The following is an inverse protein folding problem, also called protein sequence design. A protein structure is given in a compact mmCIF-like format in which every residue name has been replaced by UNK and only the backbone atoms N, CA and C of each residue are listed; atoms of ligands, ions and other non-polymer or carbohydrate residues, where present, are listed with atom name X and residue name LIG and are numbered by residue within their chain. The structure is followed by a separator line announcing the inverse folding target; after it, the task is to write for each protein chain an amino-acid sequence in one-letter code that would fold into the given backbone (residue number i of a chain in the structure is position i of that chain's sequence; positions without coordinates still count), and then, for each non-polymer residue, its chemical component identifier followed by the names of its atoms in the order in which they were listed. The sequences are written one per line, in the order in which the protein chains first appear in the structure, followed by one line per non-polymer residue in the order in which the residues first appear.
data_IF_321953300280
#
_entry.id   IF_321953300280
#
_cell.length_a   1.000
_cell.length_b   1.000
_cell.length_c   1.000
_cell.angle_alpha   90.00
_cell.angle_beta   90.00
_cell.angle_gamma   90.00
#
_symmetry.space_group_name_H-M   'P 1'
#
loop_
_entity.id
_entity.type
_entity.pdbx_description
1 polymer ?
#
# COMPACT_ATOMS: atom_id res chain seq x y z
N UNK A 1 25.63 42.61 9.05
CA UNK A 1 25.29 41.27 9.71
C UNK A 1 24.80 40.61 8.77
N UNK A 2 23.74 40.53 7.65
CA UNK A 2 23.12 39.80 6.51
C UNK A 2 24.01 39.19 5.70
N UNK A 3 25.32 39.80 5.67
CA UNK A 3 26.50 39.63 4.61
C UNK A 3 27.61 38.38 5.19
N UNK A 4 27.60 38.46 6.69
CA UNK A 4 28.62 37.88 7.21
C UNK A 4 27.84 36.37 7.77
N UNK A 5 26.75 36.43 7.94
CA UNK A 5 25.75 34.89 7.79
C UNK A 5 26.24 34.38 6.79
N UNK A 6 25.66 35.00 5.65
CA UNK A 6 25.92 34.70 4.56
C UNK A 6 27.08 33.67 4.14
N UNK A 7 28.12 34.28 4.20
CA UNK A 7 29.05 33.74 3.92
C UNK A 7 29.86 33.00 5.21
N UNK A 8 29.34 32.39 6.31
CA UNK A 8 29.58 31.48 7.36
C UNK A 8 28.46 30.35 6.78
N UNK A 9 27.06 30.06 6.19
CA UNK A 9 26.48 29.35 5.40
C UNK A 9 26.98 28.91 3.98
N UNK A 10 27.88 29.81 3.66
CA UNK A 10 28.63 29.00 2.30
C UNK A 10 29.55 28.20 2.90
N UNK A 11 30.31 29.13 3.50
CA UNK A 11 32.02 28.29 3.82
C UNK A 11 31.29 26.57 4.21
N UNK A 12 30.26 26.42 5.44
CA UNK A 12 30.03 25.30 6.04
C UNK A 12 29.17 24.56 4.74
N UNK A 13 28.68 25.18 3.44
CA UNK A 13 28.10 24.73 2.74
C UNK A 13 29.32 23.87 1.82
N UNK A 14 30.37 24.74 1.33
CA UNK A 14 31.39 24.09 0.81
C UNK A 14 32.34 23.00 1.74
N UNK A 15 32.27 23.13 3.21
CA UNK A 15 32.96 22.55 3.68
C UNK A 15 32.33 20.39 3.43
N UNK A 16 31.26 20.83 3.57
CA UNK A 16 29.76 19.56 3.58
C UNK A 16 30.52 18.82 2.05
N UNK A 17 30.48 19.92 1.26
CA UNK A 17 30.80 19.18 -0.19
C UNK A 17 31.59 18.39 -0.39
N UNK A 18 32.70 19.32 -0.24
CA UNK A 18 33.68 18.94 -0.41
C UNK A 18 34.34 17.48 0.42
N UNK A 19 33.61 16.46 1.49
CA UNK A 19 33.39 15.47 1.85
C UNK A 19 32.05 14.66 1.59
N UNK A 20 30.79 15.35 1.65
CA UNK A 20 29.84 14.90 1.12
C UNK A 20 28.90 15.54 0.29
N UNK A 21 29.35 15.28 -1.37
CA UNK A 21 28.28 16.21 -2.50
C UNK A 21 26.80 16.24 -2.42
N UNK A 22 26.51 17.30 -1.26
CA UNK A 22 25.32 17.32 -1.04
C UNK A 22 24.58 18.03 -1.85
N UNK A 23 25.12 19.24 -2.72
CA UNK A 23 24.76 20.21 -3.45
C UNK A 23 24.83 19.17 -4.70
N UNK A 24 25.74 18.56 -5.27
CA UNK A 24 25.53 17.63 -6.12
C UNK A 24 24.20 16.42 -6.26
N UNK A 25 23.93 15.95 -5.28
CA UNK A 25 23.10 15.21 -4.69
C UNK A 25 21.39 15.85 -5.02
N UNK A 26 21.87 17.23 -4.61
CA UNK A 26 20.44 17.80 -4.68
C UNK A 26 20.10 18.75 -6.37
N UNK A 27 21.53 18.98 -6.80
CA UNK A 27 20.86 19.12 -8.15
C UNK A 27 20.58 18.09 -9.06
N UNK A 28 21.34 16.85 -9.03
CA UNK A 28 20.79 15.48 -9.82
C UNK A 28 19.47 14.95 -10.16
N UNK A 29 18.91 14.93 -7.96
CA UNK A 29 17.97 14.09 -8.22
C UNK A 29 16.70 14.96 -7.81
N UNK A 30 17.09 16.75 -7.54
CA UNK A 30 15.48 17.68 -7.34
C UNK A 30 15.75 18.47 -8.65
N UNK A 31 16.53 19.58 -8.70
CA UNK A 31 16.72 21.13 -9.30
C UNK A 31 16.79 20.35 -10.38
N UNK A 32 17.74 19.55 -11.42
CA UNK A 32 17.75 19.63 -12.41
C UNK A 32 17.13 18.24 -12.90
N UNK A 33 16.72 17.59 -12.22
CA UNK A 33 15.81 16.31 -12.70
C UNK A 33 14.38 16.64 -13.18
N UNK A 34 14.01 16.50 -14.28
CA UNK A 34 13.12 16.91 -15.45
C UNK A 34 12.34 15.68 -15.51
N UNK A 35 10.70 16.24 -14.60
CA UNK A 35 9.62 15.84 -14.79
C UNK A 35 8.56 15.59 -15.88
N UNK A 36 7.63 15.19 -16.18
CA UNK A 36 6.56 15.37 -17.11
C UNK A 36 5.67 16.49 -16.83
N UNK A 37 5.58 17.70 -17.76
CA UNK A 37 5.00 19.03 -17.17
C UNK A 37 3.39 18.83 -17.26
N UNK A 38 2.74 17.91 -17.67
CA UNK A 38 1.28 17.13 -17.35
C UNK A 38 0.84 16.28 -16.20
N UNK A 39 2.01 15.96 -15.22
CA UNK A 39 1.21 14.99 -14.30
C UNK A 39 -0.20 15.95 -13.46
N UNK A 40 -0.97 14.51 -13.09
CA UNK A 40 -1.83 15.23 -12.68
C UNK A 40 -1.79 14.35 -11.14
N UNK A 41 -3.07 14.49 -10.33
CA UNK A 41 -3.61 14.25 -8.83
C UNK A 41 -2.68 12.54 -8.80
N UNK A 42 -3.19 11.93 -9.55
CA UNK A 42 -2.47 10.18 -9.09
C UNK A 42 -1.24 10.04 -8.88
N UNK A 43 -0.24 11.41 -9.70
CA UNK A 43 1.01 11.34 -9.58
C UNK A 43 1.59 11.45 -7.73
N UNK A 44 1.02 11.77 -7.17
CA UNK A 44 0.84 12.56 -5.62
C UNK A 44 0.96 10.96 -4.66
N UNK A 45 0.22 9.98 -5.07
CA UNK A 45 1.02 8.83 -4.15
C UNK A 45 1.79 8.05 -3.98
N UNK A 46 2.65 8.03 -4.92
CA UNK A 46 3.79 7.72 -5.19
C UNK A 46 5.28 8.25 -3.37
N UNK A 47 4.80 9.94 -3.65
CA UNK A 47 5.74 10.61 -2.73
C UNK A 47 4.67 10.52 -0.81
N UNK A 48 3.29 10.46 -1.24
CA UNK A 48 2.26 10.13 -0.25
C UNK A 48 2.41 8.54 0.67
N UNK A 49 3.05 7.76 -0.15
CA UNK A 49 3.41 6.18 -0.06
C UNK A 49 4.52 6.29 1.06
N UNK A 50 5.51 7.29 0.57
CA UNK A 50 7.17 8.04 1.37
C UNK A 50 6.71 8.23 2.81
N UNK A 51 5.58 9.31 2.62
CA UNK A 51 5.15 10.13 3.74
C UNK A 51 4.79 9.09 4.79
N UNK A 52 3.98 7.96 4.42
CA UNK A 52 3.36 7.30 5.14
C UNK A 52 4.17 6.10 5.81
N UNK A 53 5.02 5.91 4.87
CA UNK A 53 6.40 4.94 5.44
C UNK A 53 7.07 5.52 6.54
N UNK A 54 7.32 6.74 6.20
CA UNK A 54 8.21 7.32 7.54
C UNK A 54 6.99 7.42 8.50
N UNK A 55 5.90 8.18 8.79
CA UNK A 55 4.77 7.84 9.86
C UNK A 55 4.70 6.56 10.41
N UNK A 56 5.18 5.16 9.83
CA UNK A 56 4.73 3.78 10.15
C UNK A 56 6.50 3.82 11.33
N UNK A 57 7.09 4.04 10.40
CA UNK A 57 8.86 3.68 11.22
C UNK A 57 8.82 4.62 12.39
N UNK A 58 8.40 5.74 12.38
CA UNK A 58 8.80 6.45 13.56
C UNK A 58 7.79 5.96 14.34
N UNK A 59 6.43 5.89 14.35
CA UNK A 59 5.57 6.27 15.42
C UNK A 59 5.55 4.07 15.68
N UNK A 60 6.06 3.53 14.96
CA UNK A 60 6.61 1.99 15.67
C UNK A 60 8.31 2.26 16.01
N UNK A 61 8.89 2.80 16.33
CA UNK A 61 9.98 3.19 17.24
C UNK A 61 9.34 3.70 18.44
N UNK A 62 8.67 4.71 18.60
CA UNK A 62 7.61 5.13 19.34
C UNK A 62 7.25 3.76 20.60
N UNK A 63 6.21 3.03 19.73
CA UNK A 63 5.37 2.13 20.17
C UNK A 63 6.40 1.14 20.95
N UNK A 64 7.38 0.53 20.54
CA UNK A 64 8.54 -0.08 20.82
C UNK A 64 8.95 -0.05 22.24
N UNK A 65 8.84 1.46 22.60
CA UNK A 65 9.46 1.58 24.31
C UNK A 65 8.71 1.39 25.31
N UNK A 66 7.10 1.25 24.95
CA UNK A 66 6.66 0.72 26.00
C UNK A 66 6.35 -0.78 25.61
N UNK A 67 5.88 -1.37 24.41
CA UNK A 67 5.46 -2.79 24.36
C UNK A 67 6.29 -3.85 24.71
N UNK A 68 5.48 -4.47 25.12
CA UNK A 68 6.58 -6.23 25.08
C UNK A 68 5.85 -6.88 24.59
N UNK A 69 6.65 -7.97 23.89
CA UNK A 69 6.41 -9.00 22.76
C UNK A 69 6.35 -10.31 23.92
N UNK A 70 5.03 -10.55 24.58
CA UNK A 70 5.37 -11.51 25.77
C UNK A 70 3.76 -11.92 25.60
N UNK A 71 3.66 -13.14 25.41
CA UNK A 71 2.13 -13.87 25.22
C UNK A 71 2.22 -14.29 26.16
N UNK A 72 2.63 -14.29 27.16
CA UNK A 72 1.83 -15.57 28.59
C UNK A 72 1.11 -14.33 29.04
N UNK A 73 0.18 -15.25 30.51
CA UNK A 73 -0.09 -14.37 31.18
C UNK A 73 0.37 -13.63 32.72
N UNK A 74 0.11 -12.55 32.84
CA UNK A 74 0.24 -11.70 34.05
C UNK A 74 -0.85 -12.19 34.87
N UNK A 75 -0.46 -11.34 35.99
CA UNK A 75 -0.83 -11.29 37.48
C UNK A 75 -2.48 -11.38 37.28
N UNK A 76 -3.18 -10.67 36.13
CA UNK A 76 -4.99 -10.23 36.06
C UNK A 76 -4.84 -11.48 34.96
N UNK A 77 -4.24 -12.57 34.67
CA UNK A 77 -4.61 -13.25 33.47
C UNK A 77 -4.58 -13.07 32.03
N UNK A 78 -4.27 -11.73 31.87
CA UNK A 78 -4.16 -11.17 30.67
C UNK A 78 -2.92 -11.93 30.10
N UNK A 79 -2.88 -11.55 28.56
CA UNK A 79 -1.82 -11.25 27.96
C UNK A 79 -0.66 -10.07 27.77
N UNK A 80 0.35 -10.57 28.39
CA UNK A 80 1.40 -9.13 28.50
C UNK A 80 1.51 -8.15 27.80
N UNK A 81 1.54 -8.68 26.21
CA UNK A 81 1.38 -7.80 24.61
C UNK A 81 0.32 -7.33 25.01
N UNK A 82 -1.47 -8.12 24.99
CA UNK A 82 -2.13 -7.21 25.53
C UNK A 82 -2.12 -5.92 25.67
N UNK A 83 -1.87 -6.31 27.85
CA UNK A 83 -1.68 -5.38 28.86
C UNK A 83 -0.67 -4.06 28.14
N UNK A 84 0.27 -4.58 27.61
CA UNK A 84 1.50 -3.32 27.18
C UNK A 84 0.70 -2.07 26.02
N UNK A 85 -0.32 -2.87 25.31
CA UNK A 85 -0.75 -1.96 24.60
C UNK A 85 -2.12 -0.75 25.30
N UNK A 86 -2.49 -1.83 26.12
CA UNK A 86 -3.64 -0.69 26.69
C UNK A 86 -2.89 0.20 27.93
N UNK A 87 -1.63 -0.48 28.07
CA UNK A 87 -0.79 0.85 28.85
C UNK A 87 -0.56 1.69 28.28
N UNK A 88 -0.33 1.49 26.67
CA UNK A 88 0.45 2.94 25.81
C UNK A 88 -0.52 3.84 25.61
N UNK A 89 -1.91 3.02 25.33
CA UNK A 89 -3.30 3.77 25.01
C UNK A 89 -3.78 4.96 26.18
N UNK A 90 -4.09 4.22 27.42
CA UNK A 90 -4.35 4.66 28.38
C UNK A 90 -3.84 5.77 29.43
N UNK A 91 -1.81 5.08 29.85
CA UNK A 91 -1.16 5.70 30.78
C UNK A 91 -0.06 6.61 30.27
N UNK A 92 0.09 5.91 29.09
CA UNK A 92 1.29 6.98 28.43
C UNK A 92 0.99 7.94 28.00
N UNK A 93 1.16 9.09 28.28
CA UNK A 93 1.00 10.47 27.77
C UNK A 93 1.61 11.16 26.27
N UNK A 94 0.22 11.44 25.17
CA UNK A 94 0.17 11.02 23.85
C UNK A 94 0.02 9.43 23.57
N UNK A 95 0.27 8.32 23.85
CA UNK A 95 0.62 6.77 23.46
C UNK A 95 -1.01 6.35 22.59
N UNK A 96 -2.29 7.19 22.91
CA UNK A 96 -3.07 6.90 21.88
C UNK A 96 -3.08 7.42 20.95
N UNK A 97 -2.39 8.23 20.35
CA UNK A 97 -2.29 9.51 19.30
C UNK A 97 -1.39 8.42 18.30
N UNK A 98 -0.34 8.04 19.38
CA UNK A 98 0.57 7.14 18.53
C UNK A 98 0.49 5.99 18.14
N UNK A 99 -0.25 5.00 18.88
CA UNK A 99 -1.04 3.95 18.44
C UNK A 99 -2.04 4.27 17.65
N UNK A 100 -2.86 4.95 17.58
CA UNK A 100 -4.06 5.02 16.28
C UNK A 100 -2.89 5.58 15.26
N UNK A 101 -2.02 6.78 15.32
CA UNK A 101 -1.13 6.97 14.41
C UNK A 101 -0.61 5.70 13.35
N UNK A 102 -0.03 4.39 14.00
CA UNK A 102 0.57 3.47 13.68
C UNK A 102 -0.58 2.13 12.79
N UNK A 103 -1.36 2.24 13.52
CA UNK A 103 -2.84 1.51 13.30
C UNK A 103 -3.63 1.76 12.02
N UNK A 104 -3.91 3.73 12.29
CA UNK A 104 -4.87 4.13 11.05
C UNK A 104 -3.73 4.23 9.62
N UNK A 105 -2.56 4.68 9.89
CA UNK A 105 -1.56 4.40 9.52
C UNK A 105 -1.46 3.44 8.60
N UNK A 106 -1.27 2.19 9.19
CA UNK A 106 -1.44 0.97 7.91
C UNK A 106 -2.13 1.20 6.89
N UNK A 107 -3.47 1.02 7.65
CA UNK A 107 -4.52 1.32 6.59
C UNK A 107 -4.29 2.40 5.22
N UNK A 108 -4.37 3.44 5.91
CA UNK A 108 -4.00 4.87 5.05
C UNK A 108 -2.56 4.27 3.62
N UNK A 109 -1.72 3.70 4.25
CA UNK A 109 -0.27 2.51 3.38
C UNK A 109 -1.07 2.42 2.32
N UNK A 110 -2.10 1.44 2.56
CA UNK A 110 -2.74 0.53 1.85
C UNK A 110 -3.38 1.46 0.63
N UNK A 111 -4.15 1.81 1.12
CA UNK A 111 -4.92 3.36 0.62
C UNK A 111 -3.94 3.37 -0.73
N UNK A 112 -2.99 4.46 -0.09
CA UNK A 112 -1.98 5.32 -0.82
C UNK A 112 -1.40 4.07 -2.03
N UNK A 113 -0.83 3.30 -1.57
CA UNK A 113 -0.28 1.98 -2.42
C UNK A 113 -0.92 1.33 -3.15
N UNK A 114 -2.23 1.00 -3.42
CA UNK A 114 -3.30 0.56 -4.16
C UNK A 114 -3.38 1.40 -5.34
N UNK A 115 -3.76 3.11 -4.92
CA UNK A 115 -3.86 4.56 -5.41
C UNK A 115 -2.66 4.17 -6.47
N UNK A 116 -1.50 4.11 -5.97
CA UNK A 116 -0.28 3.83 -6.62
C UNK A 116 -0.28 3.10 -7.70
N UNK A 117 -0.63 1.98 -7.50
CA UNK A 117 -0.67 0.58 -8.30
C UNK A 117 -1.85 0.55 -9.44
N UNK A 118 -3.08 1.07 -8.53
CA UNK A 118 -3.86 1.69 -9.95
C UNK A 118 -3.21 2.57 -11.26
N UNK A 119 -2.78 3.88 -10.09
CA UNK A 119 -1.94 4.93 -11.52
C UNK A 119 -0.92 4.27 -12.56
N UNK A 120 -0.27 2.74 -12.08
CA UNK A 120 0.49 2.35 -12.56
C UNK A 120 -0.05 1.67 -14.09
N UNK A 121 -1.39 0.75 -13.71
CA UNK A 121 -2.04 0.15 -14.17
C UNK A 121 -2.36 1.49 -15.64
N UNK A 122 -3.26 1.88 -14.90
CA UNK A 122 -4.08 3.04 -15.55
C UNK A 122 -3.05 3.40 -16.76
N UNK A 123 -2.00 4.07 -16.45
CA UNK A 123 -1.00 4.58 -17.58
C UNK A 123 0.37 3.65 -18.04
N UNK A 124 0.02 2.41 -17.55
CA UNK A 124 1.01 1.67 -18.62
C UNK A 124 2.36 2.08 -17.33
N UNK A 125 2.42 2.21 -16.69
CA UNK A 125 4.10 3.21 -16.29
C UNK A 125 4.81 1.18 -15.72
N UNK A 126 4.36 0.13 -15.93
CA UNK A 126 4.79 -0.83 -16.07
C UNK A 126 5.29 -1.70 -17.18
N UNK A 127 5.06 -0.66 -18.03
CA UNK A 127 5.61 -1.19 -19.58
C UNK A 127 7.14 -0.41 -19.95
N UNK A 128 8.11 -0.82 -20.75
CA UNK A 128 9.06 -0.94 -21.49
C UNK A 128 9.52 1.12 -21.51
N UNK A 129 10.36 1.42 -20.68
CA UNK A 129 11.22 0.70 -20.21
C UNK A 129 10.98 0.52 -18.47
N UNK A 130 9.72 0.64 -18.46
CA UNK A 130 9.73 0.68 -16.49
C UNK A 130 9.55 -0.87 -15.92
N UNK A 131 9.66 -1.96 -16.94
CA UNK A 131 9.55 -3.53 -16.14
C UNK A 131 10.15 -3.46 -14.59
N UNK A 132 11.34 -2.97 -14.30
CA UNK A 132 12.40 -2.90 -13.05
C UNK A 132 11.17 -2.42 -12.32
N UNK A 133 10.98 -0.88 -12.71
CA UNK A 133 10.68 0.08 -11.40
C UNK A 133 9.22 -1.04 -10.98
N UNK A 134 8.69 -1.28 -11.71
CA UNK A 134 7.31 -2.00 -11.35
C UNK A 134 7.46 -3.05 -10.75
N UNK A 135 8.42 -4.11 -11.01
CA UNK A 135 8.63 -5.22 -10.37
C UNK A 135 9.57 -4.90 -8.64
N UNK A 136 10.07 -4.07 -8.47
CA UNK A 136 10.57 -3.41 -7.43
C UNK A 136 9.08 -3.10 -6.63
N UNK A 137 8.37 -2.38 -7.19
CA UNK A 137 7.07 -1.77 -6.66
C UNK A 137 6.05 -3.31 -6.21
N UNK A 138 6.14 -4.35 -6.92
CA UNK A 138 5.42 -5.42 -6.51
C UNK A 138 5.99 -5.62 -5.54
N UNK A 139 7.64 -6.07 -5.27
CA UNK A 139 8.57 -6.44 -3.99
C UNK A 139 8.03 -5.82 -2.90
N UNK A 140 7.63 -4.73 -3.33
CA UNK A 140 7.23 -3.61 -1.90
C UNK A 140 6.00 -4.01 -1.20
N UNK A 141 5.06 -4.34 -2.65
CA UNK A 141 3.93 -4.41 -2.00
C UNK A 141 3.56 -5.70 -1.27
N UNK A 142 4.67 -7.21 -1.67
CA UNK A 142 4.52 -8.13 -0.97
C UNK A 142 5.45 -8.36 0.44
N UNK A 143 6.31 -7.21 0.48
CA UNK A 143 6.97 -6.90 1.86
C UNK A 143 6.09 -6.44 2.59
N UNK A 144 4.83 -5.32 1.96
CA UNK A 144 4.42 -4.61 2.99
C UNK A 144 3.25 -5.50 3.46
N UNK A 145 2.99 -6.38 2.82
CA UNK A 145 1.59 -7.65 3.13
C UNK A 145 2.08 -8.51 4.07
N UNK A 146 3.36 -8.83 4.33
CA UNK A 146 4.07 -9.59 5.37
C UNK A 146 4.61 -8.41 6.18
N UNK A 147 4.82 -7.32 6.28
CA UNK A 147 4.74 -6.26 7.18
C UNK A 147 3.50 -6.31 7.90
N UNK A 148 2.64 -6.09 7.24
CA UNK A 148 1.38 -5.62 7.80
C UNK A 148 0.42 -6.83 8.84
N UNK A 149 1.00 -7.91 7.92
CA UNK A 149 0.48 -9.34 8.80
C UNK A 149 0.94 -9.70 10.42
N UNK A 150 2.20 -9.82 9.89
CA UNK A 150 3.34 -9.47 11.25
C UNK A 150 2.61 -8.92 12.29
N UNK A 151 3.24 -7.08 12.03
CA UNK A 151 1.98 -5.75 12.57
C UNK A 151 0.84 -6.25 13.25
N UNK A 152 0.33 -6.60 12.94
CA UNK A 152 -1.27 -7.22 12.86
C UNK A 152 -1.01 -8.24 14.31
N UNK A 153 -0.36 -9.38 14.13
CA UNK A 153 -0.45 -10.37 15.42
C UNK A 153 0.33 -9.59 17.14
N UNK A 154 0.63 -8.38 16.52
CA UNK A 154 1.60 -7.92 17.88
C UNK A 154 0.38 -7.53 19.50
N UNK A 155 -0.40 -6.58 18.69
CA UNK A 155 -1.45 -6.57 19.89
C UNK A 155 -2.13 -7.67 20.92
N UNK A 156 -2.34 -8.69 19.93
CA UNK A 156 -2.39 -9.95 20.94
C UNK A 156 -4.05 -10.27 21.26
N UNK A 157 -4.63 -9.12 20.25
CA UNK A 157 -6.48 -9.34 20.10
C UNK A 157 -6.82 -10.63 19.84
N UNK A 158 -8.05 -10.51 19.90
CA UNK A 158 -8.95 -12.49 19.65
C UNK A 158 -8.70 -12.18 18.22
N UNK A 159 -8.83 -11.21 17.30
CA UNK A 159 -8.94 -11.46 16.02
C UNK A 159 -7.05 -11.31 15.03
N UNK A 160 -6.57 -10.71 16.24
CA UNK A 160 -4.94 -10.97 16.02
C UNK A 160 -4.48 -12.02 16.12
N UNK A 161 -4.97 -13.20 17.28
CA UNK A 161 -4.23 -14.42 17.36
C UNK A 161 -4.84 -15.36 16.17
N UNK A 162 -6.54 -15.11 16.22
CA UNK A 162 -6.72 -16.17 15.36
C UNK A 162 -6.60 -15.70 13.66
N UNK A 163 -6.62 -15.01 12.85
CA UNK A 163 -5.98 -14.22 11.94
C UNK A 163 -4.62 -15.31 11.61
N UNK A 164 -3.59 -14.88 12.63
CA UNK A 164 -2.78 -15.32 12.42
C UNK A 164 -2.56 -16.83 12.33
N UNK A 165 -3.40 -17.53 13.41
CA UNK A 165 -3.75 -18.79 13.19
C UNK A 165 -4.22 -19.59 11.74
N UNK A 166 -4.91 -18.90 11.24
CA UNK A 166 -5.73 -19.22 10.30
C UNK A 166 -4.56 -18.92 9.23
N UNK A 167 -3.94 -17.87 8.59
CA UNK A 167 -2.88 -17.41 8.00
C UNK A 167 -1.79 -18.22 7.45
N UNK A 168 -1.24 -18.85 9.21
CA UNK A 168 -0.03 -19.50 9.34
C UNK A 168 0.05 -20.91 8.62
N UNK A 169 -1.31 -21.64 9.15
CA UNK A 169 -2.10 -22.68 9.09
C UNK A 169 -2.49 -23.12 7.66
N UNK A 170 -2.66 -21.93 6.56
CA UNK A 170 -2.72 -21.97 4.75
C UNK A 170 -1.32 -23.08 4.25
N UNK A 171 -0.37 -22.47 4.97
CA UNK A 171 1.18 -22.86 4.45
C UNK A 171 1.25 -24.47 4.72
N UNK A 172 0.18 -25.06 5.61
CA UNK A 172 0.19 -26.26 5.75
C UNK A 172 -0.68 -27.32 4.73
N UNK A 173 -1.26 -26.35 3.94
CA UNK A 173 -1.86 -27.35 2.91
C UNK A 173 -0.59 -27.34 1.10
N UNK A 174 0.67 -26.84 1.98
CA UNK A 174 1.39 -27.15 0.55
C UNK A 174 2.12 -28.48 0.75
N UNK A 175 1.72 -29.17 -0.06
CA UNK A 175 2.52 -31.03 -0.50
C UNK A 175 3.69 -31.08 0.12
N UNK A 176 4.10 -32.01 0.45
CA UNK A 176 5.74 -32.35 1.13
C UNK A 176 5.84 -31.41 2.24
N UNK A 177 5.88 -30.27 2.30
CA UNK A 177 6.80 -29.54 3.16
C UNK A 177 5.67 -28.63 4.10
N UNK A 178 4.26 -28.78 3.60
CA UNK A 178 3.83 -27.88 4.25
C UNK A 178 3.81 -27.66 6.02
N UNK A 179 3.31 -29.18 6.33
CA UNK A 179 3.42 -29.16 8.35
C UNK A 179 4.56 -28.61 8.47
N UNK A 180 5.81 -29.19 8.16
CA UNK A 180 6.92 -28.54 8.42
C UNK A 180 7.10 -26.74 8.59
N UNK A 181 6.64 -26.29 7.18
CA UNK A 181 6.58 -24.95 7.30
C UNK A 181 6.23 -23.96 8.08
N UNK A 182 4.56 -24.62 8.74
CA UNK A 182 4.06 -23.93 9.15
C UNK A 182 4.56 -24.70 10.65
N UNK A 183 4.60 -25.24 11.34
CA UNK A 183 5.55 -25.57 12.57
C UNK A 183 6.44 -24.68 12.51
N UNK A 184 7.35 -24.41 11.28
CA UNK A 184 8.54 -23.76 11.39
C UNK A 184 7.90 -22.48 11.63
N UNK A 185 7.03 -21.63 10.99
CA UNK A 185 6.91 -20.20 10.82
C UNK A 185 6.66 -20.11 12.69
N UNK A 186 5.33 -20.53 12.80
CA UNK A 186 4.89 -20.75 14.31
C UNK A 186 5.73 -21.07 15.56
N UNK A 187 7.01 -21.76 14.95
CA UNK A 187 7.97 -21.88 16.10
C UNK A 187 7.33 -22.74 17.30
N UNK A 188 6.31 -23.44 17.33
CA UNK A 188 5.63 -24.10 17.96
C UNK A 188 4.74 -24.84 16.97
N UNK A 189 3.63 -25.74 17.60
CA UNK A 189 2.39 -26.44 16.81
C UNK A 189 1.54 -25.55 16.68
N UNK A 190 0.97 -24.41 17.38
CA UNK A 190 0.06 -22.95 16.77
C UNK A 190 0.91 -22.04 17.37
N UNK A 191 -0.03 -20.85 16.92
CA UNK A 191 0.54 -19.21 17.42
C UNK A 191 0.61 -19.62 18.90
N UNK A 192 1.83 -19.12 19.30
CA UNK A 192 2.22 -18.86 20.98
C UNK A 192 3.28 -17.83 21.13
N UNK A 193 3.95 -17.91 22.21
CA UNK A 193 4.42 -16.63 22.59
C UNK A 193 5.88 -16.60 21.58
N UNK A 194 6.42 -17.78 20.96
CA UNK A 194 7.21 -17.93 20.43
C UNK A 194 7.15 -17.53 19.08
N UNK A 195 6.22 -17.54 18.83
CA UNK A 195 5.47 -16.99 17.27
C UNK A 195 5.26 -15.25 17.34
N UNK A 196 4.83 -14.81 18.77
CA UNK A 196 4.75 -13.67 18.80
C UNK A 196 6.09 -13.17 18.81
N UNK A 197 6.97 -13.39 19.38
CA UNK A 197 8.57 -12.74 19.60
C UNK A 197 9.40 -12.75 18.08
N UNK A 198 9.32 -14.28 17.79
CA UNK A 198 9.79 -13.96 15.70
C UNK A 198 8.85 -12.96 15.09
N UNK A 199 7.82 -12.82 15.21
CA UNK A 199 6.58 -11.89 14.14
C UNK A 199 7.17 -10.56 14.68
N UNK A 200 7.58 -10.41 16.11
CA UNK A 200 7.99 -8.80 16.38
C UNK A 200 9.40 -8.46 16.10
N UNK A 201 10.16 -9.32 16.19
CA UNK A 201 11.52 -9.20 15.59
C UNK A 201 11.35 -8.76 14.03
N UNK A 202 10.62 -9.55 13.32
CA UNK A 202 10.63 -9.44 11.95
C UNK A 202 9.85 -8.21 11.33
N UNK A 203 8.51 -7.57 12.32
CA UNK A 203 7.97 -6.62 11.63
C UNK A 203 8.89 -5.44 12.34
N UNK A 204 9.61 -5.54 13.61
CA UNK A 204 10.00 -3.86 13.69
C UNK A 204 11.90 -4.13 12.79
N UNK A 205 12.37 -4.81 12.86
CA UNK A 205 13.45 -4.80 12.36
C UNK A 205 14.11 -5.47 10.81
N UNK A 206 13.64 -6.83 10.62
CA UNK A 206 14.01 -6.92 8.99
C UNK A 206 13.08 -7.00 8.06
N UNK A 207 12.38 -6.72 7.86
CA UNK A 207 11.12 -6.53 7.10
C UNK A 207 10.76 -5.13 6.97
N UNK A 208 11.29 -4.05 7.38
CA UNK A 208 11.48 -2.55 7.57
C UNK A 208 12.41 -2.24 6.74
N UNK A 209 13.98 -3.23 6.99
CA UNK A 209 14.82 -2.72 6.55
C UNK A 209 14.92 -3.29 5.11
N UNK A 210 14.32 -4.47 4.89
CA UNK A 210 14.20 -5.20 3.34
C UNK A 210 12.95 -3.90 2.49
N UNK A 211 12.24 -3.43 3.16
CA UNK A 211 11.52 -2.06 2.68
C UNK A 211 11.96 -1.22 2.31
N UNK A 212 12.77 -0.61 2.83
CA UNK A 212 13.91 0.60 2.62
C UNK A 212 14.69 0.21 1.52
N UNK A 213 15.66 -0.89 1.80
CA UNK A 213 16.22 -1.54 0.81
C UNK A 213 15.65 -1.68 -0.55
N UNK A 214 14.44 -1.97 -0.93
CA UNK A 214 13.37 -2.03 -2.15
C UNK A 214 12.90 -0.65 -2.74
N UNK A 215 12.31 0.22 -1.45
CA UNK A 215 11.92 1.35 -2.21
C UNK A 215 13.39 2.46 -2.14
N UNK A 216 14.36 2.28 -2.14
CA UNK A 216 15.52 2.93 -2.38
C UNK A 216 16.08 2.38 -4.26
N UNK A 217 15.74 1.02 -3.87
CA UNK A 217 16.12 0.47 -5.44
C UNK A 217 14.78 1.00 -6.11
N UNK A 218 13.86 1.22 -6.46
CA UNK A 218 12.51 1.35 -7.00
C UNK A 218 12.76 2.64 -7.18
N UNK A 219 13.35 4.02 -6.49
CA UNK A 219 13.43 5.34 -6.43
C UNK A 219 14.49 5.54 -7.58
N UNK A 220 16.10 4.73 -7.31
CA UNK A 220 16.99 4.67 -8.43
C UNK A 220 16.59 4.17 -9.44
N UNK A 221 15.71 2.79 -9.88
CA UNK A 221 15.11 2.49 -10.89
C UNK A 221 14.42 3.63 -11.67
N UNK A 222 13.39 4.16 -11.04
CA UNK A 222 13.01 5.30 -11.60
C UNK A 222 13.41 6.84 -11.81
N UNK A 223 14.41 6.90 -11.45
CA UNK A 223 15.16 7.98 -11.75
C UNK A 223 16.33 7.63 -12.91
N UNK A 224 16.78 6.06 -13.31
CA UNK A 224 17.36 6.03 -14.30
C UNK A 224 16.58 6.24 -15.66
N UNK A 225 15.69 5.71 -15.64
CA UNK A 225 13.74 5.35 -17.19
C UNK A 225 13.44 6.83 -16.86
N UNK A 226 13.25 7.38 -15.39
CA UNK A 226 12.47 8.32 -15.54
C UNK A 226 10.72 8.26 -15.42
N UNK A 227 10.46 9.10 -15.18
CA UNK A 227 8.54 9.06 -14.75
C UNK A 227 7.92 9.03 -16.01
N UNK A 228 6.87 7.71 -16.16
CA UNK A 228 6.00 7.96 -16.97
C UNK A 228 4.53 8.97 -16.86
N UNK A 229 4.23 9.54 -17.62
CA UNK A 229 2.84 10.57 -17.94
C UNK A 229 1.22 9.98 -18.70
N UNK A 230 0.43 10.68 -17.72
CA UNK A 230 -0.85 10.42 -18.27
C UNK A 230 -0.96 10.17 -19.46
N UNK A 231 -0.05 10.37 -20.67
CA UNK A 231 -0.60 10.38 -21.98
C UNK A 231 0.37 8.94 -22.55
N UNK A 232 1.50 8.97 -21.84
CA UNK A 232 2.55 7.83 -21.97
C UNK A 232 3.45 8.19 -23.01
N UNK A 233 3.97 9.85 -22.94
CA UNK A 233 5.05 9.94 -23.82
C UNK A 233 6.47 9.67 -23.66
N UNK A 234 7.21 9.12 -24.09
CA UNK A 234 8.48 9.65 -23.15
C UNK A 234 9.57 10.52 -23.43
N UNK A 235 9.31 11.80 -22.54
CA UNK A 235 9.63 12.65 -22.62
C UNK A 235 11.78 13.39 -22.89
N UNK A 236 12.25 12.29 -22.64
CA UNK A 236 13.62 11.94 -22.61
C UNK A 236 13.83 11.99 -24.25
N UNK A 237 12.83 11.41 -25.17
CA UNK A 237 13.29 11.83 -26.64
C UNK A 237 13.47 13.01 -27.08
N UNK A 238 12.70 13.86 -27.16
CA UNK A 238 12.47 15.33 -27.49
C UNK A 238 12.79 16.46 -26.39
N UNK A 239 14.52 16.98 -26.84
CA UNK A 239 15.04 17.41 -26.06
C UNK A 239 15.56 19.07 -26.87
N UNK A 240 15.96 20.10 -26.32
CA UNK A 240 16.64 21.23 -27.52
C UNK A 240 17.65 21.08 -27.25
N UNK A 241 18.49 22.51 -27.71
CA UNK A 241 19.92 22.47 -27.81
C UNK A 241 20.80 22.22 -26.78
N UNK A 242 20.02 22.29 -25.36
CA UNK A 242 21.15 22.12 -24.05
C UNK A 242 20.67 20.89 -23.71
N UNK A 243 19.57 19.85 -24.55
CA UNK A 243 19.71 18.85 -23.95
C UNK A 243 18.42 18.35 -22.68
N UNK A 244 17.57 19.54 -22.19
CA UNK A 244 16.32 19.49 -21.83
C UNK A 244 15.15 19.32 -22.05
N UNK A 245 14.46 18.51 -21.96
CA UNK A 245 13.35 17.68 -22.13
C UNK A 245 12.25 18.78 -22.54
N UNK A 246 12.05 18.73 -23.99
CA UNK A 246 10.60 19.94 -24.41
C UNK A 246 9.55 19.57 -23.39
N UNK A 247 9.37 18.49 -23.10
CA UNK A 247 7.84 18.28 -22.32
C UNK A 247 8.29 18.22 -20.88
N UNK A 248 9.33 18.35 -20.38
CA UNK A 248 10.21 18.05 -18.85
C UNK A 248 9.50 19.50 -18.51
N UNK A 249 9.61 19.78 -16.64
CA UNK A 249 9.62 20.83 -16.21
C UNK A 249 10.94 20.36 -14.99
N UNK A 250 11.54 21.04 -14.07
CA UNK A 250 12.30 20.84 -12.99
C UNK A 250 11.71 20.44 -12.30
N UNK A 251 11.90 19.26 -11.77
CA UNK A 251 11.12 18.87 -10.21
C UNK A 251 11.01 19.76 -9.06
N UNK A 252 11.83 20.42 -8.92
CA UNK A 252 11.90 21.52 -8.12
C UNK A 252 12.30 22.42 -8.81
N UNK A 253 11.39 23.78 -8.11
CA UNK A 253 10.41 23.96 -7.45
C UNK A 253 9.20 23.80 -7.76
N UNK A 254 8.51 23.16 -9.25
CA UNK A 254 7.22 22.89 -9.29
C UNK A 254 6.37 22.06 -9.07
N UNK A 255 6.94 20.84 -8.79
CA UNK A 255 6.64 19.36 -7.95
C UNK A 255 6.86 19.29 -6.89
N UNK A 256 7.93 20.14 -6.40
CA UNK A 256 8.28 19.94 -4.79
C UNK A 256 7.12 20.89 -3.95
N UNK A 257 6.31 21.80 -4.73
CA UNK A 257 5.58 22.66 -4.11
C UNK A 257 4.09 21.75 -4.47
N UNK A 258 3.99 21.31 -5.51
CA UNK A 258 2.47 20.16 -5.32
C UNK A 258 2.22 19.21 -4.78
N UNK A 259 3.51 18.10 -4.30
CA UNK A 259 3.98 17.71 -3.08
C UNK A 259 3.39 17.77 -1.97
N UNK A 260 4.15 18.94 -1.66
CA UNK A 260 3.77 19.34 0.09
C UNK A 260 1.52 20.04 -0.48
N UNK A 261 1.52 20.72 -1.33
CA UNK A 261 0.03 20.26 -1.26
C UNK A 261 -0.47 19.32 -1.07
N UNK A 262 0.41 18.07 -1.88
CA UNK A 262 -0.40 16.76 -1.67
C UNK A 262 -0.63 16.35 -0.53
N UNK A 263 0.57 16.36 0.39
CA UNK A 263 0.90 16.06 1.84
C UNK A 263 -0.07 17.00 2.79
N UNK A 264 -0.29 18.11 2.72
CA UNK A 264 -0.99 19.02 3.32
C UNK A 264 -2.25 18.38 3.23
N UNK A 265 -3.13 18.35 2.26
CA UNK A 265 -4.40 17.50 2.07
C UNK A 265 -4.47 15.87 2.51
N UNK A 266 -3.31 15.48 2.23
CA UNK A 266 -3.60 13.78 2.80
C UNK A 266 -3.69 14.13 4.48
N UNK A 267 -2.70 14.81 5.45
CA UNK A 267 -2.69 14.85 6.37
C UNK A 267 -4.17 15.34 7.01
N UNK A 268 -4.53 16.44 6.47
CA UNK A 268 -6.00 16.56 6.70
C UNK A 268 -7.33 16.05 6.86
N UNK A 269 -7.07 14.69 5.35
CA UNK A 269 -7.73 13.50 5.90
C UNK A 269 -7.64 12.77 6.71
N UNK A 270 -5.91 12.29 6.98
CA UNK A 270 -5.30 11.19 8.21
C UNK A 270 -5.45 11.77 9.37
N UNK A 271 -5.53 13.05 9.86
CA UNK A 271 -5.95 14.00 11.01
C UNK A 271 -7.35 13.73 11.55
N UNK A 272 -8.04 13.70 10.30
CA UNK A 272 -9.45 13.92 10.60
C UNK A 272 -9.95 12.58 10.89
N UNK A 273 -9.64 11.58 10.39
CA UNK A 273 -9.74 9.80 10.62
C UNK A 273 -9.07 9.81 11.95
N UNK A 274 -7.80 9.76 12.17
CA UNK A 274 -7.22 9.24 13.60
C UNK A 274 -7.67 9.95 14.75
N UNK A 275 -8.50 11.57 14.69
CA UNK A 275 -8.92 11.92 15.89
C UNK A 275 -10.11 11.74 15.99
N UNK A 276 -11.01 11.64 15.26
CA UNK A 276 -12.44 11.17 14.88
C UNK A 276 -13.22 9.67 14.80
N UNK A 277 -12.22 8.86 14.06
CA UNK A 277 -12.68 7.61 13.61
C UNK A 277 -11.76 6.90 13.51
N UNK A 278 -10.81 6.58 14.83
CA UNK A 278 -9.29 5.73 14.13
C UNK A 278 -9.35 4.35 13.82
N UNK A 279 -10.79 3.95 14.32
CA UNK A 279 -11.13 2.38 14.07
C UNK A 279 -11.34 2.22 12.89
N UNK A 280 -12.30 3.32 12.08
CA UNK A 280 -12.49 3.37 10.75
C UNK A 280 -13.89 2.36 10.83
N UNK A 281 -14.67 2.53 11.55
CA UNK A 281 -15.87 2.05 11.89
C UNK A 281 -15.75 0.28 11.84
N UNK A 282 -14.89 -0.05 12.12
CA UNK A 282 -14.32 -1.86 12.57
C UNK A 282 -13.60 -2.18 11.25
N UNK A 283 -13.39 -1.57 10.27
CA UNK A 283 -12.32 -2.00 8.99
C UNK A 283 -10.86 -1.88 9.38
N UNK A 284 -11.09 -0.44 10.26
CA UNK A 284 -9.34 -0.61 10.76
C UNK A 284 -8.86 -1.45 11.63
N UNK A 285 -9.34 -1.16 12.73
CA UNK A 285 -9.27 -1.62 13.48
C UNK A 285 -10.91 -2.41 13.96
N UNK A 286 -11.18 -4.05 14.19
CA UNK A 286 -12.11 -4.91 14.22
C UNK A 286 -12.34 -4.92 15.71
N UNK A 287 -13.67 -4.97 16.29
CA UNK A 287 -14.21 -4.98 17.17
C UNK A 287 -13.76 -5.94 18.29
N UNK A 288 -13.32 -7.42 18.04
CA UNK A 288 -12.69 -8.59 18.90
C UNK A 288 -11.64 -8.56 19.12
N UNK A 289 -10.78 -7.47 18.57
CA UNK A 289 -9.00 -7.04 18.92
C UNK A 289 -9.10 -6.07 19.76
N UNK A 290 -10.56 -5.72 20.81
CA UNK A 290 -10.05 -5.05 21.75
C UNK A 290 -10.26 -6.18 22.82
N UNK A 291 -10.53 -7.30 22.53
CA UNK A 291 -10.94 -8.61 23.78
C UNK A 291 -8.86 -9.41 23.61
N UNK A 292 -9.05 -9.76 24.65
CA UNK A 292 -7.56 -10.31 25.04
C UNK A 292 -7.71 -11.56 24.24
N UNK A 293 -6.71 -11.74 23.17
CA UNK A 293 -6.58 -13.29 22.67
C UNK A 293 -6.77 -14.71 23.50
N UNK A 294 -7.68 -15.84 23.38
CA UNK A 294 -8.48 -16.82 24.22
C UNK A 294 -8.04 -17.81 22.93
N UNK A 295 -7.35 -18.41 22.76
CA UNK A 295 -6.89 -19.76 22.52
C UNK A 295 -7.92 -21.01 22.71
N UNK A 296 -8.65 -20.99 23.39
CA UNK A 296 -9.85 -21.73 23.47
C UNK A 296 -10.90 -21.38 23.16
N UNK A 297 -11.02 -20.15 22.87
CA UNK A 297 -12.95 -19.79 22.29
C UNK A 297 -12.38 -18.80 20.93
N UNK A 298 -12.53 -19.90 19.66
CA UNK A 298 -12.46 -19.77 17.91
C UNK A 298 -13.52 -18.24 18.17
N UNK A 299 -13.33 -17.16 17.48
CA UNK A 299 -13.79 -16.10 17.34
C UNK A 299 -15.41 -17.14 16.18
N UNK A 300 -16.23 -16.20 16.10
CA UNK A 300 -17.78 -16.82 15.28
C UNK A 300 -17.37 -16.66 13.68
N UNK A 301 -16.41 -15.83 13.31
CA UNK A 301 -16.61 -14.92 11.98
C UNK A 301 -14.50 -14.61 12.20
N UNK A 302 -13.78 -15.26 11.18
CA UNK A 302 -12.18 -14.86 11.07
C UNK A 302 -12.63 -14.33 9.77
N UNK A 303 -11.77 -13.01 9.91
CA UNK A 303 -11.38 -12.50 7.78
C UNK A 303 -10.41 -11.61 8.24
N UNK A 304 -9.45 -11.51 7.40
CA UNK A 304 -8.32 -10.58 7.88
C UNK A 304 -8.27 -9.43 7.50
N UNK A 305 -7.75 -8.22 7.84
CA UNK A 305 -8.17 -6.47 7.83
C UNK A 305 -8.30 -6.87 5.74
N UNK A 306 -9.20 -5.61 6.24
CA UNK A 306 -9.57 -4.97 4.77
C UNK A 306 -9.04 -5.27 3.43
N UNK A 307 -7.55 -5.02 3.46
CA UNK A 307 -6.60 -4.76 2.46
C UNK A 307 -6.51 -6.50 2.21
N UNK A 308 -6.31 -6.86 2.57
CA UNK A 308 -6.45 -8.55 2.12
C UNK A 308 -7.75 -8.86 1.92
N UNK A 309 -8.55 -8.85 2.36
CA UNK A 309 -10.00 -9.30 1.69
C UNK A 309 -10.14 -9.67 0.15
N UNK A 310 -9.74 -8.74 -0.75
CA UNK A 310 -9.91 -9.48 -2.07
C UNK A 310 -9.27 -10.60 -2.26
N UNK A 311 -8.05 -10.55 -2.10
CA UNK A 311 -7.09 -11.95 -1.99
C UNK A 311 -7.54 -13.33 -0.98
N UNK A 312 -8.26 -13.27 0.04
CA UNK A 312 -8.87 -14.13 0.97
C UNK A 312 -10.57 -14.36 0.33
N UNK A 313 -10.86 -14.02 -0.33
CA UNK A 313 -12.46 -13.87 -1.39
C UNK A 313 -11.87 -14.97 -2.32
N UNK A 314 -10.78 -14.62 -2.94
CA UNK A 314 -10.29 -15.75 -4.03
C UNK A 314 -10.12 -16.80 -3.35
N UNK A 315 -9.09 -17.00 -2.40
CA UNK A 315 -9.01 -18.36 -1.52
C UNK A 315 -9.66 -19.15 -1.19
N UNK A 316 -11.06 -18.26 -1.09
CA UNK A 316 -12.18 -19.42 0.01
C UNK A 316 -13.03 -19.43 -0.98
N UNK A 317 -13.12 -18.92 -2.45
CA UNK A 317 -14.11 -18.27 -3.74
C UNK A 317 -13.39 -20.10 -4.51
N UNK A 318 -12.20 -20.58 -4.36
CA UNK A 318 -11.82 -22.04 -5.12
C UNK A 318 -11.98 -22.93 -4.33
N UNK A 319 -12.76 -24.26 -5.80
CA UNK A 319 -13.14 -25.21 -4.05
C UNK A 319 -12.06 -26.07 -4.27
N UNK A 320 -12.11 -26.60 -2.49
CA UNK A 320 -11.16 -27.75 -2.73
C UNK A 320 -10.90 -28.95 -3.99
N UNK A 321 -10.42 -29.46 -4.64
CA UNK A 321 -10.19 -30.32 -5.96
C UNK A 321 -9.27 -30.97 -4.75
N UNK A 322 -9.67 -32.62 -5.33
CA UNK A 322 -8.78 -33.79 -5.21
C UNK A 322 -8.73 -33.43 -3.46
N UNK A 323 -9.49 -33.44 -2.80
CA UNK A 323 -9.59 -33.26 -1.10
C UNK A 323 -8.57 -32.16 -0.63
N UNK A 324 -7.93 -31.10 -1.38
CA UNK A 324 -6.62 -30.63 -0.53
C UNK A 324 -7.48 -29.06 -0.87
N UNK A 325 -7.13 -27.91 0.32
CA UNK A 325 -7.44 -26.53 0.25
C UNK A 325 -5.87 -25.98 -0.66
N UNK A 326 -5.00 -26.88 -1.20
CA UNK A 326 -3.57 -26.14 -1.82
C UNK A 326 -3.94 -25.18 -2.88
N UNK A 327 -5.61 -25.60 -3.71
CA UNK A 327 -5.60 -24.69 -4.67
C UNK A 327 -6.52 -23.50 -4.53
N UNK A 328 -6.75 -23.31 -3.60
CA UNK A 328 -7.18 -21.95 -3.19
C UNK A 328 -6.20 -21.15 -2.69
N UNK A 329 -5.16 -21.78 -2.02
CA UNK A 329 -3.58 -20.92 -2.13
C UNK A 329 -2.98 -20.76 -2.59
N UNK A 330 -3.08 -21.62 -3.87
CA UNK A 330 -2.23 -21.37 -5.17
C UNK A 330 -2.99 -20.32 -6.08
N UNK A 331 -4.55 -20.66 -6.28
CA UNK A 331 -4.86 -19.40 -6.50
C UNK A 331 -4.63 -17.75 -5.50
N UNK A 332 -4.81 -17.62 -4.47
CA UNK A 332 -4.50 -16.27 -3.85
C UNK A 332 -3.34 -16.09 -3.92
N UNK A 333 -2.09 -17.08 -4.00
CA UNK A 333 -0.22 -16.65 -4.85
C UNK A 333 -0.82 -15.93 -6.01
N UNK A 334 -1.12 -16.87 -6.74
CA UNK A 334 -1.05 -16.45 -8.63
C UNK A 334 -1.65 -15.11 -8.22
N UNK A 335 -2.99 -14.73 -7.79
CA UNK A 335 -3.25 -13.34 -7.79
C UNK A 335 -2.35 -12.29 -7.33
N UNK A 336 -1.56 -12.46 -6.77
CA UNK A 336 -0.76 -11.66 -6.25
C UNK A 336 0.53 -11.22 -7.45
N UNK A 337 0.96 -12.61 -7.70
CA UNK A 337 2.45 -12.66 -8.97
C UNK A 337 1.55 -12.37 -10.15
N UNK A 338 0.55 -12.30 -10.72
CA UNK A 338 0.39 -11.77 -11.56
C UNK A 338 0.07 -10.30 -12.00
N UNK A 339 -0.26 -9.86 -10.74
CA UNK A 339 0.30 -8.01 -10.60
C UNK A 339 1.96 -8.26 -10.93
N UNK A 340 2.58 -8.71 -10.83
CA UNK A 340 4.30 -8.56 -10.97
C UNK A 340 4.55 -8.91 -12.45
N UNK A 341 3.54 -9.78 -13.28
CA UNK A 341 3.89 -9.94 -14.92
C UNK A 341 3.10 -9.17 -15.43
N UNK A 342 2.49 -8.31 -14.89
CA UNK A 342 2.15 -7.31 -15.84
C UNK A 342 3.04 -6.57 -17.24
N UNK A 343 4.00 -6.43 -16.73
CA UNK A 343 4.70 -6.16 -17.92
C UNK A 343 5.18 -7.00 -19.54
N UNK A 344 5.04 -8.58 -18.83
CA UNK A 344 4.85 -9.50 -20.60
C UNK A 344 3.26 -9.69 -20.43
N UNK A 345 2.73 -9.45 -19.73
CA UNK A 345 1.31 -10.38 -20.18
C UNK A 345 0.90 -8.82 -21.12
N UNK A 346 0.79 -7.96 -20.89
CA UNK A 346 -0.01 -6.54 -21.64
C UNK A 346 1.19 -6.62 -23.30
N UNK A 347 0.95 -7.02 -24.08
CA UNK A 347 1.17 -7.04 -25.66
C UNK A 347 0.46 -6.06 -25.99
N UNK A 348 0.06 -4.84 -25.71
CA UNK A 348 -0.42 -4.03 -26.53
C UNK A 348 0.71 -2.68 -26.68
N UNK A 349 0.74 -1.89 -27.58
CA UNK A 349 1.58 -0.77 -27.76
C UNK A 349 1.42 0.36 -27.25
N UNK A 350 0.27 0.84 -26.63
CA UNK A 350 -0.18 2.03 -26.46
C UNK A 350 -0.21 1.97 -24.82
N UNK A 351 0.68 2.94 -24.08
CA UNK A 351 0.40 2.60 -22.52
C UNK A 351 -1.12 3.36 -22.07
N UNK A 352 -0.74 4.32 -22.03
CA UNK A 352 -2.09 4.68 -21.50
C UNK A 352 -3.42 4.98 -21.94
N UNK A 353 -4.20 4.25 -20.87
CA UNK A 353 -5.97 3.90 -21.13
C UNK A 353 -6.72 5.18 -21.82
N UNK A 354 -5.79 6.42 -22.22
CA UNK A 354 -6.77 7.52 -22.99
C UNK A 354 -6.86 6.97 -24.36
N UNK A 355 -5.57 6.89 -24.49
CA UNK A 355 -5.57 6.30 -26.20
C UNK A 355 -5.67 4.44 -26.15
N UNK A 356 -5.94 3.92 -25.29
CA UNK A 356 -6.32 2.15 -25.69
C UNK A 356 -7.59 2.52 -26.11
N UNK A 357 -8.18 1.52 -27.01
CA UNK A 357 -9.41 1.12 -27.69
C UNK A 357 -10.48 0.62 -26.39
N UNK A 358 -11.56 0.45 -26.60
CA UNK A 358 -12.67 -0.37 -25.71
C UNK A 358 -12.36 -1.44 -24.77
N UNK A 359 -12.03 -2.80 -25.86
CA UNK A 359 -11.55 -3.54 -24.81
C UNK A 359 -10.78 -3.74 -23.90
N UNK A 360 -9.62 -3.08 -23.97
CA UNK A 360 -9.14 -2.88 -22.75
C UNK A 360 -9.73 -2.33 -21.89
N UNK A 361 -10.45 -1.37 -22.24
CA UNK A 361 -11.41 0.01 -21.06
C UNK A 361 -12.17 -0.92 -20.62
N UNK A 362 -12.95 -1.88 -21.37
CA UNK A 362 -13.71 -2.49 -20.39
C UNK A 362 -13.19 -3.86 -19.50
N UNK A 363 -12.39 -3.95 -20.21
CA UNK A 363 -11.38 -5.40 -19.05
C UNK A 363 -11.37 -4.48 -17.96
N UNK A 364 -10.44 -3.58 -17.61
CA UNK A 364 -9.94 -2.76 -16.78
C UNK A 364 -11.34 -1.70 -16.10
N UNK A 365 -12.49 -1.39 -15.90
CA UNK A 365 -13.50 -1.36 -15.56
C UNK A 365 -14.20 -3.07 -14.95
N UNK A 366 -14.43 -3.90 -15.45
CA UNK A 366 -14.57 -5.06 -15.07
C UNK A 366 -13.51 -5.83 -13.85
N UNK A 367 -11.86 -5.47 -14.20
CA UNK A 367 -11.52 -6.04 -13.10
C UNK A 367 -11.95 -5.12 -11.90
N UNK A 368 -11.74 -3.77 -12.22
CA UNK A 368 -11.81 -2.99 -10.94
C UNK A 368 -13.19 -3.25 -9.97
N UNK A 369 -14.19 -3.89 -10.92
CA UNK A 369 -15.53 -4.16 -10.43
C UNK A 369 -15.35 -5.17 -9.83
N UNK A 370 -14.94 -6.58 -10.37
CA UNK A 370 -13.97 -7.86 -9.30
C UNK A 370 -12.97 -7.77 -8.02
N UNK A 371 -12.12 -6.55 -8.12
CA UNK A 371 -11.57 -6.26 -7.33
C UNK A 371 -11.94 -5.82 -6.07
N UNK A 372 -12.60 -4.64 -6.02
CA UNK A 372 -14.02 -4.09 -4.88
C UNK A 372 -14.37 -5.45 -4.79
N UNK A 373 -15.52 -5.87 -5.50
CA UNK A 373 -16.42 -6.75 -5.37
C UNK A 373 -15.77 -8.35 -4.51
N UNK A 374 -14.78 -8.45 -4.59
CA UNK A 374 -13.88 -9.45 -4.00
C UNK A 374 -13.62 -8.76 -2.35
N UNK A 375 -13.19 -7.91 -2.04
CA UNK A 375 -13.06 -6.89 -1.47
C UNK A 375 -13.93 -7.11 -0.31
N UNK A 376 -15.02 -6.78 -0.76
CA UNK A 376 -16.23 -6.56 -0.06
C UNK A 376 -16.99 -8.01 0.60
N UNK A 377 -17.09 -9.02 -0.52
CA UNK A 377 -17.10 -10.46 -0.43
C UNK A 377 -15.88 -11.00 0.84
N UNK A 378 -14.86 -10.53 0.96
CA UNK A 378 -13.83 -10.94 2.02
C UNK A 378 -13.93 -10.90 2.90
N UNK A 379 -14.50 -9.84 3.40
CA UNK A 379 -14.75 -9.46 4.75
C UNK A 379 -16.08 -9.93 5.30
N UNK A 380 -16.73 -10.52 4.45
CA UNK A 380 -18.29 -11.01 4.58
C UNK A 380 -18.20 -12.68 5.09
N UNK A 381 -19.08 -13.08 6.12
CA UNK A 381 -19.51 -14.35 6.35
C UNK A 381 -19.78 -14.88 4.97
N UNK A 382 -19.09 -16.31 4.67
CA UNK A 382 -19.70 -16.94 3.75
C UNK A 382 -20.83 -17.83 3.54
N UNK A 383 -21.59 -17.25 2.52
CA UNK A 383 -22.83 -18.42 2.44
C UNK A 383 -22.88 -18.68 0.92
N UNK A 384 -23.68 -19.81 0.16
CA UNK A 384 -23.31 -20.23 -1.22
C UNK A 384 -23.19 -19.37 -2.06
N UNK A 385 -24.60 -18.48 -2.25
CA UNK A 385 -24.55 -17.44 -2.88
C UNK A 385 -23.46 -16.25 -2.80
N UNK A 386 -22.53 -15.64 -1.71
CA UNK A 386 -21.35 -15.15 -1.87
C UNK A 386 -20.88 -15.78 -2.40
N UNK A 387 -20.33 -16.76 -1.87
CA UNK A 387 -19.48 -18.03 -2.57
C UNK A 387 -19.67 -18.34 -4.27
N UNK A 388 -20.53 -17.82 -4.62
CA UNK A 388 -20.80 -18.05 -6.35
C UNK A 388 -20.80 -16.79 -6.93
N UNK A 389 -21.07 -15.83 -6.01
CA UNK A 389 -20.16 -14.57 -6.96
C UNK A 389 -19.06 -14.43 -6.95
N UNK A 390 -17.93 -14.70 -5.02
CA UNK A 390 -16.67 -14.63 -5.32
C UNK A 390 -15.81 -15.72 -6.29
N UNK A 391 -16.70 -16.61 -6.79
CA UNK A 391 -16.40 -17.38 -7.53
C UNK A 391 -15.95 -16.82 -9.42
N UNK A 392 -17.41 -16.49 -9.63
CA UNK A 392 -17.64 -15.53 -10.72
C UNK A 392 -16.44 -14.09 -10.95
N UNK A 393 -16.49 -13.48 -9.75
CA UNK A 393 -15.58 -12.19 -9.51
C UNK A 393 -13.93 -12.77 -9.82
N UNK A 394 -13.61 -13.46 -9.03
CA UNK A 394 -12.48 -14.63 -9.47
C UNK A 394 -12.33 -14.87 -11.08
N UNK A 395 -13.03 -15.12 -11.61
CA UNK A 395 -12.80 -15.53 -12.88
C UNK A 395 -13.00 -14.43 -13.65
N UNK A 396 -13.30 -13.73 -13.44
CA UNK A 396 -13.26 -11.71 -13.88
C UNK A 396 -11.68 -11.45 -13.50
N UNK A 397 -11.69 -11.75 -12.45
CA UNK A 397 -9.76 -11.00 -11.93
C UNK A 397 -8.98 -12.00 -12.80
N UNK A 398 -9.06 -12.92 -12.71
CA UNK A 398 -8.02 -14.11 -13.28
C UNK A 398 -8.12 -13.64 -15.37
N UNK A 399 -9.28 -13.32 -15.82
CA UNK A 399 -9.37 -13.38 -17.19
C UNK A 399 -8.91 -12.03 -17.29
N UNK A 400 -8.76 -10.56 -17.02
CA UNK A 400 -8.31 -9.69 -16.99
C UNK A 400 -6.64 -9.94 -17.11
N UNK A 401 -5.91 -11.17 -16.34
CA UNK A 401 -4.87 -10.61 -16.61
C UNK A 401 -4.42 -12.10 -17.70
N UNK A 402 -4.70 -12.96 -17.42
CA UNK A 402 -4.58 -14.48 -18.19
C UNK A 402 -4.55 -13.67 -19.71
N UNK A 403 -6.00 -13.09 -20.19
CA UNK A 403 -6.49 -12.95 -20.96
C UNK A 403 -5.67 -11.98 -21.75
N UNK A 404 -4.91 -10.93 -21.14
CA UNK A 404 -4.36 -9.73 -21.59
C UNK A 404 -3.01 -9.99 -22.31
N UNK A 405 -2.64 -11.00 -23.00
CA UNK A 405 -1.70 -11.41 -23.98
C UNK A 405 -2.67 -11.22 -25.47
N UNK A 406 -3.84 -11.58 -25.25
CA UNK A 406 -4.88 -11.69 -26.26
C UNK A 406 -5.58 -10.37 -26.93
N UNK A 407 -5.68 -9.80 -25.90
CA UNK A 407 -7.33 -8.66 -26.04
C UNK A 407 -6.56 -7.73 -26.20
N UNK A 408 -5.10 -7.65 -25.41
CA UNK A 408 -4.44 -6.25 -26.02
C UNK A 408 -4.01 -6.16 -27.34
N UNK A 409 -3.52 -7.56 -27.94
CA UNK A 409 -3.49 -7.37 -29.07
C UNK A 409 -4.60 -6.77 -30.37
N UNK A 410 -5.34 -7.19 -29.95
CA UNK A 410 -7.19 -7.07 -30.93
C UNK A 410 -7.31 -5.70 -30.60
N UNK A 411 -7.09 -4.67 -30.03
CA UNK A 411 -7.56 -3.44 -29.21
C UNK A 411 -7.41 -2.62 -30.31
N UNK A 412 -7.98 -1.74 -30.40
CA UNK A 412 -8.27 -0.54 -31.31
C UNK A 412 -7.86 0.76 -30.95
N UNK A 413 -6.77 1.05 -30.91
CA UNK A 413 -5.66 2.37 -29.97
C UNK A 413 -5.93 3.46 -31.12
N UNK A 414 -6.14 4.25 -30.27
CA UNK A 414 -6.10 5.65 -30.83
C UNK A 414 -4.48 6.53 -30.83
N UNK A 415 -4.43 6.95 -32.15
CA UNK A 415 -3.01 7.92 -31.55
C UNK A 415 -2.26 8.69 -30.54
N UNK A 416 -1.59 8.49 -29.98
CA UNK A 416 -0.59 9.00 -28.89
C UNK A 416 -0.20 9.99 -29.74
N UNK A 417 -0.15 11.14 -28.87
CA UNK A 417 0.40 12.37 -29.55
C UNK A 417 1.70 12.27 -29.63
N UNK A 418 2.60 13.46 -30.02
CA UNK A 418 4.33 13.42 -30.26
C UNK A 418 4.67 14.12 -28.72
N UNK A 419 3.95 14.66 -28.25
CA UNK A 419 3.83 15.91 -27.01
C UNK A 419 2.71 15.51 -26.03
N UNK A 420 3.20 15.63 -24.72
CA UNK A 420 2.50 15.91 -23.82
C UNK A 420 1.43 17.21 -23.51
N UNK A 421 0.00 16.52 -23.81
CA UNK A 421 -1.04 17.40 -23.41
C UNK A 421 -0.95 17.75 -21.99
N UNK A 422 -1.76 19.17 -22.09
CA UNK A 422 -1.66 19.91 -20.80
C UNK A 422 -2.86 19.90 -20.34
N UNK A 423 -3.17 19.80 -18.80
CA UNK A 423 -5.05 19.76 -18.16
C UNK A 423 -5.29 21.41 -18.45
N UNK A 424 -6.47 21.06 -19.26
CA UNK A 424 -7.63 22.20 -19.30
C UNK A 424 -8.01 23.29 -17.94
N UNK A 425 -8.65 24.25 -18.47
CA UNK A 425 -8.75 25.09 -16.97
C UNK A 425 -9.88 23.78 -15.60
N UNK A 426 -11.17 23.30 -16.69
CA UNK A 426 -12.43 22.82 -16.54
C UNK A 426 -11.24 21.59 -15.40
N UNK A 427 -10.50 20.98 -15.84
CA UNK A 427 -10.04 19.70 -15.34
C UNK A 427 -9.33 20.47 -14.07
N UNK A 428 -8.67 21.26 -14.14
CA UNK A 428 -7.77 22.21 -13.07
C UNK A 428 -9.24 22.71 -11.78
N UNK A 429 -9.79 22.87 -12.22
CA UNK A 429 -11.08 23.52 -11.63
C UNK A 429 -11.77 22.15 -10.97
N UNK A 430 -11.84 21.23 -11.67
CA UNK A 430 -12.32 20.02 -10.72
C UNK A 430 -11.88 19.49 -10.32
N UNK A 431 -10.41 19.70 -10.26
CA UNK A 431 -9.34 19.19 -9.37
C UNK A 431 -9.68 19.40 -7.57
N UNK A 432 -9.72 20.96 -7.74
CA UNK A 432 -9.95 21.27 -6.18
C UNK A 432 -11.33 21.11 -5.98
N UNK A 433 -11.93 20.74 -6.62
CA UNK A 433 -13.76 20.44 -6.33
C UNK A 433 -14.21 19.29 -5.87
N UNK A 434 -12.86 18.34 -5.90
CA UNK A 434 -12.60 16.45 -5.64
C UNK A 434 -11.90 16.96 -4.40
N UNK A 435 -10.73 17.61 -4.18
CA UNK A 435 -9.69 17.66 -2.94
C UNK A 435 -11.31 18.26 -1.89
N UNK A 436 -11.80 19.26 -2.23
CA UNK A 436 -12.31 19.65 -1.21
C UNK A 436 -13.54 19.00 -0.87
N UNK A 437 -14.29 18.07 -1.81
CA UNK A 437 -15.38 17.24 -1.42
C UNK A 437 -14.54 15.97 -0.47
N UNK A 438 -13.57 15.76 -1.01
CA UNK A 438 -12.55 14.74 -0.23
C UNK A 438 -12.78 14.89 1.32
N UNK A 439 -11.87 16.25 1.32
CA UNK A 439 -11.68 16.62 2.56
C UNK A 439 -12.71 16.82 3.67
N UNK A 440 -14.16 17.95 2.92
CA UNK A 440 -15.02 17.90 4.00
C UNK A 440 -16.15 16.31 4.06
N UNK A 441 -15.85 15.36 3.10
CA UNK A 441 -16.28 14.18 3.21
C UNK A 441 -15.79 13.33 4.09
N UNK A 442 -14.54 13.10 4.25
CA UNK A 442 -13.27 12.63 5.08
C UNK A 442 -13.89 13.42 6.59
N UNK A 443 -14.03 14.37 7.28
CA UNK A 443 -13.85 15.41 8.20
C UNK A 443 -15.41 14.62 8.50
N UNK A 444 -16.71 14.75 7.62
CA UNK A 444 -18.37 14.61 7.94
C UNK A 444 -18.25 12.88 8.31
N UNK A 445 -17.87 12.18 8.07
CA UNK A 445 -17.71 10.30 7.83
C UNK A 445 -17.21 10.49 9.36
N UNK A 446 -16.08 10.70 9.57
CA UNK A 446 -15.21 10.63 10.75
C UNK A 446 -16.02 10.86 11.88
N UNK A 447 -16.67 12.32 12.14
CA UNK A 447 -17.49 12.78 12.35
C UNK A 447 -18.82 12.33 13.14
N UNK A 448 -19.32 11.58 12.23
CA UNK A 448 -21.00 10.47 12.12
C UNK A 448 -20.78 9.47 12.68
N UNK A 449 -18.98 8.79 12.46
CA UNK A 449 -19.06 7.78 13.25
C UNK A 449 -18.62 7.91 14.55
N UNK A 450 -17.50 9.37 15.01
CA UNK A 450 -17.54 9.02 16.42
C UNK A 450 -19.04 9.32 16.88
N UNK A 451 -20.27 9.90 16.79
CA UNK A 451 -21.32 10.44 17.48
C UNK A 451 -22.28 9.28 17.53
N UNK A 452 -22.04 7.85 16.41
CA UNK A 452 -22.58 6.75 16.65
C UNK A 452 -22.08 5.91 18.22
N UNK A 453 -21.00 6.20 18.47
CA UNK A 453 -19.97 5.24 19.65
C UNK A 453 -20.64 6.19 20.83
N UNK A 454 -21.17 7.25 20.74
CA UNK A 454 -21.31 7.92 21.92
C UNK A 454 -23.04 7.23 22.38
N UNK A 455 -23.34 6.64 21.64
CA UNK A 455 -24.82 6.20 22.01
C UNK A 455 -25.15 4.61 22.31
N UNK A 456 -23.88 3.92 22.52
CA UNK A 456 -23.43 2.17 22.89
C UNK A 456 -22.76 2.43 23.91
#
# INVERSE_FOLDING_TARGET
MANQTNNKAKALLDWTDARFPLSKMWNEHLAQYYAPKNFNFWYYFGSLALLVLVIQIVSGIFLTMNYKPDGNLNAYHLPAAFTAVEYIMRDVSGGWIIRYMHSTGASFFFIVVYLHMFRGLIYGSYKKPRELVWIFGSLIFLALMAEAFMGYLLPWGQMSFWGAQVIINLFSAIPVIGPDLSTWIHGDFNVSDVTLNRFFALHVIAVPLVLLGLVVAHIIALHEVGSNNPDGVEIKKLKDENGVPLDGIPFHPYYTVKDILGVVVFLIVFCSVLFFAPEGGGYFLEAPNFDAANALKTPPHIAPVWYFTPFYAILRAIPSFLGTQVWGVIGMGAAVVLIALLPWLDKGEVKSVRYRGPIFKTALVLFIIAFIGLGILGAMVATDTRTLVARILSVVYFAFFLGMPFYTKLDTNKPVPERVTMSTTKQKIMFFVYVGITVIGAYLFATKLRDRKSVV
#
